data_IF_796053042614
#
_entry.id   IF_796053042614
#
_cell.length_a   1.000
_cell.length_b   1.000
_cell.length_c   1.000
_cell.angle_alpha   90.00
_cell.angle_beta   90.00
_cell.angle_gamma   90.00
#
_symmetry.space_group_name_H-M   'P 1'
#
loop_
_entity.id
_entity.type
_entity.pdbx_description
1 polymer ?
#
# COMPACT_ATOMS: atom_id res chain seq x y z
N UNK A 1 20.14 -14.52 6.63
CA UNK A 1 19.95 -12.80 6.29
C UNK A 1 18.58 -12.28 5.97
N UNK A 2 18.32 -11.22 6.93
CA UNK A 2 16.94 -10.53 6.54
C UNK A 2 16.82 -10.11 5.14
N UNK A 3 15.45 -10.54 4.53
CA UNK A 3 15.30 -10.18 3.53
C UNK A 3 14.47 -8.32 3.54
N UNK A 4 14.50 -7.99 2.53
CA UNK A 4 14.08 -6.81 2.42
C UNK A 4 13.02 -6.57 2.54
N UNK A 5 11.84 -7.28 1.96
CA UNK A 5 10.23 -7.47 2.67
C UNK A 5 10.19 -7.61 4.47
N UNK A 6 11.43 -8.36 5.14
CA UNK A 6 11.29 -8.39 6.39
C UNK A 6 11.39 -6.82 7.16
N UNK A 7 12.36 -6.17 6.31
CA UNK A 7 12.91 -4.98 6.50
C UNK A 7 11.72 -4.09 6.89
N UNK A 8 10.83 -4.06 5.15
CA UNK A 8 9.24 -3.43 5.21
C UNK A 8 8.54 -3.96 6.19
N UNK A 9 8.31 -5.32 6.33
CA UNK A 9 7.12 -5.61 7.55
C UNK A 9 7.68 -4.86 8.82
N UNK A 10 8.74 -5.15 9.15
CA UNK A 10 9.28 -4.23 10.22
C UNK A 10 9.31 -2.88 10.77
N UNK A 11 9.52 -2.11 9.95
CA UNK A 11 9.60 -0.68 9.09
C UNK A 11 7.77 -0.42 9.81
N UNK A 12 6.66 -1.27 9.40
CA UNK A 12 5.38 -1.09 9.41
C UNK A 12 5.00 -0.99 10.79
N UNK A 13 5.35 -1.82 11.27
CA UNK A 13 5.07 -2.09 12.63
C UNK A 13 6.00 -0.88 13.41
N UNK A 14 7.05 -0.46 12.95
CA UNK A 14 7.55 0.56 14.21
C UNK A 14 6.38 1.58 14.08
N UNK A 15 5.89 2.01 12.95
CA UNK A 15 4.77 3.40 12.52
C UNK A 15 3.18 2.32 13.13
N UNK A 16 3.08 3.90 13.58
CA UNK A 16 1.32 3.70 14.30
C UNK A 16 0.49 3.77 13.25
N UNK A 17 0.95 2.93 12.01
CA UNK A 17 -0.10 2.61 11.27
C UNK A 17 -0.86 1.28 10.72
N UNK A 18 -1.99 0.48 10.71
CA UNK A 18 -2.31 -0.53 10.44
C UNK A 18 -2.82 -1.21 9.12
N UNK A 19 -3.05 -0.52 8.36
CA UNK A 19 -3.75 -0.87 7.17
C UNK A 19 -3.27 0.28 6.00
N UNK A 20 -3.09 -0.22 4.99
CA UNK A 20 -2.55 0.51 3.70
C UNK A 20 -2.98 0.12 2.66
N UNK A 21 -2.48 0.28 1.32
CA UNK A 21 -2.76 -0.45 0.13
C UNK A 21 -1.67 -0.40 -0.64
N UNK A 22 -1.69 -1.49 -1.50
CA UNK A 22 -0.59 -1.67 -2.75
C UNK A 22 -1.14 -2.51 -3.63
N UNK A 23 -0.18 -3.36 -4.71
CA UNK A 23 -0.77 -4.11 -5.53
C UNK A 23 -1.17 -5.43 -5.03
N UNK A 24 -1.36 -5.83 -5.67
CA UNK A 24 -2.40 -7.48 -5.40
C UNK A 24 -1.16 -8.42 -4.69
N UNK A 25 -0.12 -8.54 -5.26
CA UNK A 25 1.19 -9.30 -5.26
C UNK A 25 1.79 -9.14 -3.83
N UNK A 26 2.12 -7.32 -3.59
CA UNK A 26 2.88 -7.08 -2.78
C UNK A 26 1.92 -6.86 -1.17
N UNK A 27 0.99 -6.83 -1.29
CA UNK A 27 -0.14 -6.60 -0.55
C UNK A 27 -0.30 -7.95 0.32
N UNK A 28 -0.80 -9.32 -0.62
CA UNK A 28 -0.41 -10.34 0.01
C UNK A 28 0.77 -11.11 0.69
N UNK A 29 2.11 -10.75 0.36
CA UNK A 29 3.31 -10.74 0.90
C UNK A 29 3.34 -10.17 2.03
N UNK A 30 3.53 -9.19 2.25
CA UNK A 30 3.90 -8.15 3.44
C UNK A 30 2.67 -8.32 4.67
N UNK A 31 1.35 -8.60 3.86
CA UNK A 31 0.45 -9.05 5.15
C UNK A 31 0.52 -10.69 5.73
N UNK A 32 1.56 -11.18 5.05
CA UNK A 32 1.43 -12.72 5.66
C UNK A 32 2.73 -12.70 6.49
N UNK A 33 3.62 -11.66 5.41
CA UNK A 33 5.30 -11.17 6.61
C UNK A 33 4.73 -10.92 8.10
N UNK A 34 3.85 -10.18 8.15
CA UNK A 34 3.27 -9.57 9.42
C UNK A 34 2.68 -10.26 10.17
N UNK A 35 2.28 -11.25 9.65
CA UNK A 35 1.18 -12.31 10.61
C UNK A 35 -0.15 -11.72 10.95
N UNK A 36 -0.35 -10.68 9.63
CA UNK A 36 -1.45 -10.01 10.10
C UNK A 36 -1.34 -9.11 10.63
N UNK A 37 -0.78 -8.56 11.46
CA UNK A 37 -0.94 -7.54 12.80
C UNK A 37 -0.78 -6.24 11.13
N UNK A 38 -0.54 -5.94 9.91
CA UNK A 38 -0.05 -5.41 8.98
C UNK A 38 -1.24 -5.38 8.23
N UNK A 39 -2.35 -4.75 7.85
CA UNK A 39 -3.14 -5.41 6.55
C UNK A 39 -2.66 -4.69 5.19
N UNK A 40 -2.45 -5.29 4.22
CA UNK A 40 -2.24 -4.21 3.20
C UNK A 40 -3.36 -5.02 2.38
N UNK A 41 -4.29 -4.02 1.45
CA UNK A 41 -5.34 -4.32 0.63
C UNK A 41 -5.25 -3.80 -0.31
N UNK A 42 -5.22 -5.00 -1.69
CA UNK A 42 -4.72 -4.50 -3.11
C UNK A 42 -5.66 -3.65 -3.60
N UNK A 43 -4.99 -2.50 -4.26
CA UNK A 43 -5.71 -1.88 -5.17
C UNK A 43 -5.49 -1.86 -6.87
N UNK A 44 -6.15 -1.14 -7.64
CA UNK A 44 -5.23 -0.74 -9.06
C UNK A 44 -5.74 0.77 -9.01
N UNK A 45 -4.80 1.28 -9.98
CA UNK A 45 -4.46 2.63 -10.03
C UNK A 45 -4.67 2.66 -11.82
N UNK A 46 -5.71 3.40 -12.28
CA UNK A 46 -5.92 3.49 -13.66
C UNK A 46 -5.73 5.42 -13.63
N UNK A 47 -7.26 5.85 -13.72
CA UNK A 47 -7.35 7.32 -13.61
C UNK A 47 -7.45 7.62 -12.05
N UNK A 48 -8.61 6.55 -11.34
CA UNK A 48 -8.73 6.66 -9.58
C UNK A 48 -8.13 5.47 -9.56
N UNK A 49 -7.95 5.41 -7.87
CA UNK A 49 -8.11 4.25 -7.09
C UNK A 49 -9.23 3.63 -6.97
N UNK A 50 -8.82 2.47 -7.31
CA UNK A 50 -10.27 1.35 -7.49
C UNK A 50 -9.83 -0.24 -6.51
N UNK A 51 -10.80 -0.63 -6.05
CA UNK A 51 -10.52 -1.97 -5.08
C UNK A 51 -10.53 -3.10 -6.21
N UNK A 52 -9.40 -4.09 -5.84
CA UNK A 52 -9.37 -5.29 -6.57
C UNK A 52 -10.18 -6.52 -6.48
N UNK A 53 -11.70 -6.11 -6.93
CA UNK A 53 -12.71 -6.90 -6.80
C UNK A 53 -12.86 -8.37 -7.23
N UNK A 54 -12.33 -8.96 -7.86
CA UNK A 54 -11.87 -10.15 -8.16
C UNK A 54 -11.32 -11.31 -6.97
N UNK A 55 -10.02 -10.31 -6.28
CA UNK A 55 -9.31 -10.98 -5.12
C UNK A 55 -9.65 -10.03 -3.63
N UNK A 56 -10.36 -9.59 -3.72
CA UNK A 56 -10.93 -9.12 -2.53
C UNK A 56 -12.62 -9.18 -1.56
N UNK A 57 -12.71 -8.62 -0.64
CA UNK A 57 -13.98 -8.14 -0.18
C UNK A 57 -13.97 -6.47 0.50
N UNK A 58 -15.36 -6.44 -0.22
CA UNK A 58 -15.75 -4.53 -0.49
C UNK A 58 -15.36 -4.57 0.92
N UNK A 59 -16.22 -4.99 1.99
CA UNK A 59 -15.44 -4.63 3.05
C UNK A 59 -14.29 -3.93 3.61
N UNK A 60 -13.12 -4.94 2.96
CA UNK A 60 -11.87 -4.24 3.25
C UNK A 60 -11.34 -3.01 2.87
N UNK A 61 -12.01 -2.28 2.35
CA UNK A 61 -11.79 -0.76 1.84
C UNK A 61 -12.89 0.50 2.87
N UNK A 62 -13.57 -0.18 3.37
CA UNK A 62 -14.32 0.48 4.67
C UNK A 62 -13.11 1.01 5.96
N UNK A 63 -12.12 0.36 6.16
CA UNK A 63 -10.73 0.59 7.29
C UNK A 63 -10.12 1.62 6.99
N UNK A 64 -9.90 2.60 7.99
CA UNK A 64 -8.98 3.62 7.72
C UNK A 64 -7.73 2.80 7.53
N UNK A 65 -7.38 3.74 6.02
CA UNK A 65 -5.74 2.97 5.98
C UNK A 65 -5.18 4.65 5.39
N UNK A 66 -3.48 4.93 6.20
CA UNK A 66 -2.79 5.83 5.89
C UNK A 66 -1.07 5.38 5.39
N UNK A 67 -1.33 4.01 4.58
CA UNK A 67 -0.15 4.24 3.67
C UNK A 67 -0.30 3.52 2.89
N UNK A 68 0.37 3.77 1.84
CA UNK A 68 0.60 2.85 0.15
C UNK A 68 1.79 2.41 0.26
N UNK A 69 2.35 1.00 -0.06
CA UNK A 69 3.72 0.55 -0.71
C UNK A 69 3.65 0.85 -1.97
N UNK A 70 4.72 1.30 -2.46
CA UNK A 70 4.83 1.21 -4.25
C UNK A 70 6.03 0.20 -4.51
N UNK A 71 6.15 -0.03 -5.80
CA UNK A 71 7.44 -0.59 -5.90
C UNK A 71 8.72 0.43 -6.95
N UNK A 72 9.43 0.25 -6.86
CA UNK A 72 10.35 1.78 -7.40
C UNK A 72 10.80 1.09 -8.67
N UNK A 73 9.72 0.36 -9.72
CA UNK A 73 10.01 0.13 -10.71
C UNK A 73 9.25 0.58 -12.10
N UNK A 74 9.37 1.31 -13.23
CA UNK A 74 9.06 1.62 -14.12
C UNK A 74 7.86 1.14 -14.13
N UNK A 75 7.54 0.13 -14.93
CA UNK A 75 5.98 -0.39 -14.93
C UNK A 75 5.88 -1.35 -13.66
N UNK A 76 4.72 -1.02 -13.05
CA UNK A 76 4.31 -2.27 -12.39
C UNK A 76 2.71 -2.16 -12.38
N UNK A 77 2.41 -4.03 -12.30
CA UNK A 77 1.14 -4.24 -12.27
C UNK A 77 -0.06 -3.18 -11.64
N UNK A 78 -1.16 -3.24 -12.38
CA UNK A 78 -2.39 -2.31 -11.42
C UNK A 78 -2.36 -0.89 -11.39
N UNK A 79 -0.98 -0.25 -12.02
CA UNK A 79 -0.75 1.00 -12.00
C UNK A 79 -0.30 1.51 -10.59
N UNK A 80 -0.34 0.62 -9.97
CA UNK A 80 0.23 1.29 -8.22
C UNK A 80 1.85 1.20 -8.33
N UNK A 81 1.66 2.64 -9.08
CA UNK A 81 2.92 3.23 -8.86
C UNK A 81 3.24 4.52 -8.42
N UNK A 82 4.88 5.38 -8.12
CA UNK A 82 4.68 6.28 -7.28
C UNK A 82 3.99 7.55 -7.71
N UNK A 83 4.10 7.62 -8.93
CA UNK A 83 3.41 9.08 -10.12
C UNK A 83 2.22 8.93 -9.80
N UNK A 84 1.66 7.28 -9.99
CA UNK A 84 -0.14 7.58 -10.12
C UNK A 84 -0.56 7.63 -8.43
N UNK A 85 0.28 7.49 -7.52
CA UNK A 85 -0.34 7.47 -5.99
C UNK A 85 -0.41 8.85 -5.87
N UNK A 86 1.13 9.53 -6.44
CA UNK A 86 0.72 11.11 -6.00
C UNK A 86 -0.56 11.84 -6.80
N UNK A 87 -0.72 11.05 -7.92
CA UNK A 87 -2.47 12.11 -8.47
C UNK A 87 -3.25 11.77 -8.02
N UNK A 88 -3.64 10.71 -7.23
CA UNK A 88 -4.77 10.19 -6.41
C UNK A 88 -4.73 10.76 -5.50
N UNK A 89 -3.74 10.24 -4.61
CA UNK A 89 -3.46 10.54 -3.19
C UNK A 89 -2.58 11.53 -2.61
N UNK A 90 -2.27 12.48 -3.42
CA UNK A 90 -1.16 13.67 -3.05
C UNK A 90 0.28 12.95 -2.28
N UNK A 91 0.35 14.52 -2.04
CA UNK A 91 1.82 14.10 -1.43
C UNK A 91 1.97 13.15 0.33
N UNK A 92 2.53 12.68 0.16
CA UNK A 92 2.86 12.01 1.57
C UNK A 92 2.97 12.84 2.63
N UNK A 93 3.01 12.41 3.76
CA UNK A 93 3.63 12.93 5.35
C UNK A 93 5.30 12.35 5.07
N UNK A 94 5.35 11.53 4.90
CA UNK A 94 7.06 10.54 4.76
C UNK A 94 7.00 9.77 4.19
N UNK A 95 8.00 9.76 3.37
CA UNK A 95 8.37 8.78 2.47
C UNK A 95 9.54 7.73 2.73
N UNK A 96 9.42 6.47 3.38
CA UNK A 96 10.57 5.51 3.42
C UNK A 96 10.86 5.09 2.47
N UNK A 97 12.19 4.90 1.94
CA UNK A 97 13.01 4.12 0.84
C UNK A 97 13.35 3.08 1.45
N UNK A 98 13.62 2.19 0.30
CA UNK A 98 14.31 0.82 0.17
C UNK A 98 14.52 0.22 -1.15
N UNK A 99 15.15 -0.42 -1.50
CA UNK A 99 16.03 -0.65 -2.61
C UNK A 99 14.97 -0.78 -3.68
N UNK A 100 13.75 -1.57 -3.41
CA UNK A 100 12.98 -2.14 -4.28
C UNK A 100 11.50 -1.44 -3.96
N UNK A 101 11.75 -0.70 -3.04
CA UNK A 101 10.08 -0.60 -2.54
C UNK A 101 10.07 1.45 -1.90
N UNK A 102 8.76 1.77 -2.05
CA UNK A 102 8.94 2.88 -1.57
C UNK A 102 7.64 3.22 -0.15
N UNK A 103 7.54 3.34 1.09
CA UNK A 103 6.22 2.85 1.91
C UNK A 103 6.16 4.73 1.96
N UNK A 104 4.81 4.85 1.33
CA UNK A 104 4.52 6.27 1.45
C UNK A 104 3.52 6.26 2.64
N UNK A 105 3.61 6.97 3.52
CA UNK A 105 2.98 7.55 4.84
C UNK A 105 2.25 8.52 4.74
N UNK A 106 0.72 8.89 4.80
CA UNK A 106 -0.38 9.68 5.28
C UNK A 106 -0.52 9.94 6.36
N UNK A 107 -1.02 11.51 6.12
CA UNK A 107 -1.76 11.94 7.46
C UNK A 107 -3.35 12.09 7.43
N UNK A 108 -3.57 11.16 6.32
CA UNK A 108 -5.34 11.31 6.37
C UNK A 108 -5.76 10.16 6.13
N UNK A 109 -6.51 9.63 6.16
CA UNK A 109 -7.78 8.39 5.57
C UNK A 109 -7.72 8.26 4.16
N UNK A 110 -7.00 7.37 3.97
CA UNK A 110 -6.66 7.24 2.28
C UNK A 110 -8.04 6.46 1.71
N UNK A 111 -8.63 5.52 2.55
CA UNK A 111 -10.02 5.15 1.84
C UNK A 111 -11.47 6.00 1.78
N UNK A 112 -10.61 7.44 2.19
CA UNK A 112 -11.72 8.52 1.11
C UNK A 112 -11.85 8.52 -0.11
N UNK A 113 -10.64 7.49 -0.73
CA UNK A 113 -9.93 8.12 -2.09
C UNK A 113 -10.78 6.70 -2.91
N UNK A 114 -11.08 5.97 -2.35
CA UNK A 114 -11.16 4.55 -2.80
C UNK A 114 -12.59 4.25 -3.51
N UNK A 115 -12.42 4.05 -4.87
CA UNK A 115 -13.71 3.81 -5.77
C UNK A 115 -14.11 2.45 -5.66
N UNK A 116 -15.46 2.41 -5.10
CA UNK A 116 -15.87 1.06 -4.75
C UNK A 116 -16.54 0.63 -5.83
#
# INVERSE_FOLDING_TARGET
PETEQQRVAEYLKTQDVKCGYGNFWDASYVTVMTKNETQIRPISINDNADIFKWASKDTWYDTEAQFIIVRNEEWVEMGVNYDNVIKVFGQPKEVKEFENYKIMIYNYDLSSKIQK
#
